data_IF_218290439954
#
_entry.id   IF_218290439954
#
_cell.length_a   1.000
_cell.length_b   1.000
_cell.length_c   1.000
_cell.angle_alpha   90.00
_cell.angle_beta   90.00
_cell.angle_gamma   90.00
#
_symmetry.space_group_name_H-M   'P 1'
#
loop_
_entity.id
_entity.type
_entity.pdbx_description
1 polymer ?
#
# COMPACT_ATOMS: atom_id res chain seq x y z
N UNK A 1 15.06 -1.38 0.70
CA UNK A 1 15.69 -2.63 -0.96
C UNK A 1 13.70 -2.84 -1.10
N UNK A 2 13.48 -2.37 -2.59
CA UNK A 2 11.52 -2.68 -2.62
C UNK A 2 11.30 -4.23 -1.98
N UNK A 3 10.84 -4.22 -1.06
CA UNK A 3 10.09 -5.54 -1.14
C UNK A 3 8.64 -6.06 -2.07
N UNK A 4 7.91 -5.13 -1.88
CA UNK A 4 6.70 -4.98 -2.57
C UNK A 4 5.97 -3.84 -3.40
N UNK A 5 5.45 -4.11 -4.42
CA UNK A 5 4.42 -3.05 -4.79
C UNK A 5 3.23 -3.49 -5.29
N UNK A 6 2.14 -2.70 -4.58
CA UNK A 6 0.76 -3.20 -4.72
C UNK A 6 0.12 -2.09 -5.56
N UNK A 7 -1.13 -2.31 -6.31
CA UNK A 7 -2.14 -1.61 -7.10
C UNK A 7 -3.60 -1.87 -5.88
N UNK A 8 -3.60 -0.84 -5.54
CA UNK A 8 -5.21 -1.12 -4.72
C UNK A 8 -6.68 -0.46 -5.55
N UNK A 9 -7.78 -0.95 -5.75
CA UNK A 9 -8.78 -0.60 -6.49
C UNK A 9 -9.57 0.91 -5.35
N UNK A 10 -10.47 1.47 -6.20
CA UNK A 10 -11.19 2.65 -5.10
C UNK A 10 -12.09 1.97 -4.34
N UNK A 11 -12.02 0.43 -4.19
CA UNK A 11 -12.59 -0.11 -3.77
C UNK A 11 -11.65 -1.08 -2.36
N UNK A 12 -10.65 -0.97 -2.52
CA UNK A 12 -9.86 -1.53 -1.74
C UNK A 12 -9.68 -3.18 -2.36
N UNK A 13 -9.90 -3.56 -3.32
CA UNK A 13 -9.78 -4.60 -4.33
C UNK A 13 -8.78 -4.73 -4.78
N UNK A 14 -7.59 -5.26 -4.09
CA UNK A 14 -5.99 -5.54 -4.54
C UNK A 14 -6.37 -5.56 -6.27
N UNK A 15 -5.74 -5.07 -7.41
CA UNK A 15 -5.44 -5.39 -8.52
C UNK A 15 -4.47 -6.24 -8.70
N UNK A 16 -3.43 -5.46 -8.37
CA UNK A 16 -2.26 -6.36 -8.68
C UNK A 16 -1.07 -6.32 -7.15
N UNK A 17 -0.38 -7.24 -7.11
CA UNK A 17 0.43 -7.31 -6.16
C UNK A 17 1.52 -7.99 -6.57
N UNK A 18 2.99 -7.49 -6.16
CA UNK A 18 4.34 -8.15 -6.90
C UNK A 18 4.88 -7.74 -5.60
N UNK A 19 5.05 -9.23 -4.92
CA UNK A 19 6.47 -10.02 -3.59
C UNK A 19 7.75 -9.85 -4.79
N UNK A 20 8.96 -9.21 -4.12
CA UNK A 20 9.97 -9.22 -4.99
C UNK A 20 11.11 -9.70 -4.21
N UNK A 21 10.75 -10.28 -2.53
CA UNK A 21 11.20 -10.91 -1.44
C UNK A 21 10.26 -12.20 -1.39
N UNK A 22 10.17 -13.37 -0.88
CA UNK A 22 9.36 -14.59 -0.45
C UNK A 22 8.94 -13.59 1.14
N UNK A 23 7.30 -13.48 0.49
CA UNK A 23 6.37 -12.93 1.42
C UNK A 23 5.38 -14.26 1.98
N UNK A 24 5.81 -14.67 3.20
CA UNK A 24 4.67 -16.09 3.64
C UNK A 24 3.43 -15.39 3.75
N UNK A 25 3.22 -14.83 3.51
CA UNK A 25 1.52 -14.18 3.97
C UNK A 25 0.97 -12.67 2.89
N UNK A 26 1.41 -13.09 1.79
CA UNK A 26 0.69 -11.87 0.37
C UNK A 26 -0.90 -11.82 0.76
N UNK A 27 -1.39 -13.18 1.31
CA UNK A 27 -3.39 -12.85 1.78
C UNK A 27 -3.39 -11.44 2.56
N UNK A 28 -2.47 -11.66 3.72
CA UNK A 28 -2.43 -10.63 5.34
C UNK A 28 -2.35 -9.27 4.76
N UNK A 29 -1.52 -8.97 2.98
CA UNK A 29 -0.83 -7.81 2.51
C UNK A 29 -2.23 -6.86 2.13
N UNK A 30 -3.37 -7.46 1.47
CA UNK A 30 -4.53 -6.93 0.54
C UNK A 30 -5.02 -5.96 2.06
N UNK A 31 -5.20 -7.14 3.47
CA UNK A 31 -5.76 -6.22 4.64
C UNK A 31 -5.15 -5.02 5.19
N UNK A 32 -3.80 -5.29 5.18
CA UNK A 32 -3.02 -4.15 5.90
C UNK A 32 -2.91 -2.86 4.75
N UNK A 33 -3.07 -3.32 3.55
CA UNK A 33 -3.30 -1.95 2.95
C UNK A 33 -4.37 -1.51 2.69
N UNK A 34 -5.86 -2.06 2.94
CA UNK A 34 -6.83 -1.45 2.98
C UNK A 34 -7.40 -0.59 4.41
N UNK A 35 -6.32 -1.54 4.91
CA UNK A 35 -6.80 -0.33 6.90
C UNK A 35 -5.82 0.99 6.62
N UNK A 36 -4.50 0.99 6.27
CA UNK A 36 -3.94 2.00 5.70
C UNK A 36 -4.51 2.96 4.58
N UNK A 37 -5.19 2.57 3.81
CA UNK A 37 -6.53 3.09 2.67
C UNK A 37 -7.48 4.15 3.75
N UNK A 38 -8.19 3.11 4.43
CA UNK A 38 -8.84 3.72 5.22
C UNK A 38 -8.56 4.68 6.41
N UNK A 39 -7.44 4.28 6.87
CA UNK A 39 -6.70 5.66 7.97
C UNK A 39 -5.94 6.94 6.42
N UNK A 40 -5.31 6.46 5.40
CA UNK A 40 -5.54 7.94 4.95
C UNK A 40 -6.74 8.25 4.62
N UNK A 41 -7.57 7.98 4.51
CA UNK A 41 -8.71 8.95 4.11
C UNK A 41 -8.93 10.03 5.03
N UNK A 42 -8.86 9.69 6.03
CA UNK A 42 -9.03 10.58 7.09
C UNK A 42 -7.81 11.28 7.18
N UNK A 43 -6.43 11.34 6.55
CA UNK A 43 -5.71 11.83 6.49
C UNK A 43 -5.11 13.09 5.17
N UNK A 44 -5.85 13.07 4.65
CA UNK A 44 -5.59 13.88 3.71
C UNK A 44 -5.12 13.71 1.90
N UNK A 45 -5.62 14.20 1.23
CA UNK A 45 -5.70 13.54 -0.19
C UNK A 45 -4.31 13.62 -1.50
N UNK A 46 -3.06 14.20 -1.03
CA UNK A 46 -2.55 14.37 -2.16
C UNK A 46 -1.19 14.52 -2.04
N UNK A 47 -0.11 14.02 -0.82
CA UNK A 47 1.14 13.85 -0.90
C UNK A 47 1.30 11.88 -0.96
N UNK A 48 2.37 11.74 -1.23
CA UNK A 48 3.17 10.41 -0.64
C UNK A 48 2.98 10.19 0.70
N UNK A 49 2.52 9.16 1.13
CA UNK A 49 2.21 9.36 2.95
C UNK A 49 3.41 8.12 2.96
N UNK A 50 4.24 7.92 3.86
CA UNK A 50 5.09 7.05 4.48
C UNK A 50 4.51 6.62 6.00
N UNK A 51 4.57 5.32 6.23
CA UNK A 51 4.40 4.95 7.78
C UNK A 51 5.69 4.32 7.50
N UNK A 52 6.65 4.50 9.19
CA UNK A 52 7.58 4.07 9.34
C UNK A 52 7.67 2.72 10.43
N UNK A 53 7.73 1.71 9.76
CA UNK A 53 8.17 0.13 10.25
C UNK A 53 8.89 -0.36 10.92
N UNK A 54 10.29 0.65 11.17
CA UNK A 54 11.59 0.45 12.11
C UNK A 54 12.54 0.21 10.92
N UNK A 55 12.18 -1.09 10.48
CA UNK A 55 13.04 -1.86 9.38
C UNK A 55 12.72 -1.58 8.07
N UNK A 56 11.21 -1.26 8.05
CA UNK A 56 10.98 -1.04 6.38
C UNK A 56 9.86 0.13 6.38
N UNK A 57 9.53 0.48 5.21
CA UNK A 57 8.93 2.01 5.28
C UNK A 57 7.81 1.35 4.12
N UNK A 58 6.58 1.57 4.33
CA UNK A 58 5.45 1.40 3.43
C UNK A 58 5.23 2.79 2.99
N UNK A 59 5.04 3.14 1.90
CA UNK A 59 4.91 4.37 0.86
C UNK A 59 3.91 3.71 0.09
N UNK A 60 2.76 5.33 0.63
CA UNK A 60 1.72 5.14 -0.62
C UNK A 60 1.09 6.03 -0.80
N UNK A 61 0.05 6.32 -2.26
CA UNK A 61 -0.25 7.36 -2.61
C UNK A 61 -1.32 7.00 -3.55
N UNK A 62 -2.14 8.18 -3.88
CA UNK A 62 -3.71 8.27 -4.45
C UNK A 62 -3.22 8.80 -5.91
N UNK A 63 -3.43 7.89 -6.90
CA UNK A 63 -3.25 8.27 -8.28
C UNK A 63 -4.48 9.06 -8.64
N UNK A 64 -4.71 10.00 -10.11
CA UNK A 64 -5.88 10.76 -10.23
C UNK A 64 -7.38 10.24 -10.26
N UNK A 65 -6.79 8.37 -11.44
CA UNK A 65 -8.00 7.57 -11.66
C UNK A 65 -8.50 6.97 -10.13
N UNK A 66 -8.14 7.04 -8.61
CA UNK A 66 -8.45 6.54 -8.19
C UNK A 66 -8.08 5.63 -7.57
N UNK A 67 -6.76 4.81 -8.07
CA UNK A 67 -6.56 3.62 -7.49
C UNK A 67 -5.42 3.99 -6.31
N UNK A 68 -4.90 3.46 -5.44
CA UNK A 68 -3.93 3.41 -4.30
C UNK A 68 -2.54 2.75 -4.91
N UNK A 69 -1.64 3.39 -4.98
CA UNK A 69 0.09 2.42 -4.99
C UNK A 69 0.48 2.72 -3.92
N UNK A 70 1.20 1.11 -3.60
CA UNK A 70 1.59 1.54 -2.49
C UNK A 70 2.96 0.52 -2.66
N UNK A 71 4.33 0.62 -1.97
CA UNK A 71 5.26 0.11 -1.81
C UNK A 71 6.08 -0.40 -0.57
N UNK A 72 6.12 -1.68 0.17
CA UNK A 72 7.12 -2.16 1.12
C UNK A 72 8.69 -1.53 1.16
N UNK A 73 9.22 -0.88 1.21
CA UNK A 73 10.82 -0.57 0.92
C UNK A 73 11.70 -0.60 2.44
#
# INVERSE_FOLDING_TARGET
MIKLIGIISKGGIPIRVKALIDIEAEELLAGMIEAIRALSSVIGKKEIKMLDFGKDKLLFTESEKGYTIVALV
#
